data_IF_661582885045
#
_entry.id   IF_661582885045
#
_cell.length_a   1.000
_cell.length_b   1.000
_cell.length_c   1.000
_cell.angle_alpha   90.00
_cell.angle_beta   90.00
_cell.angle_gamma   90.00
#
_symmetry.space_group_name_H-M   'P 1'
#
loop_
_entity.id
_entity.type
_entity.pdbx_description
1 polymer ?
#
# COMPACT_ATOMS: atom_id res chain seq x y z
N UNK A 1 9.32 27.97 -19.04
CA UNK A 1 8.45 28.37 -19.93
C UNK A 1 7.33 27.37 -20.02
N UNK A 2 5.87 27.39 -19.64
CA UNK A 2 4.53 27.09 -19.96
C UNK A 2 4.68 26.98 -21.33
N UNK A 3 4.61 25.57 -22.06
CA UNK A 3 4.22 25.75 -23.66
C UNK A 3 2.51 26.36 -23.29
N UNK A 4 2.52 27.73 -23.72
CA UNK A 4 0.74 27.78 -24.16
C UNK A 4 0.12 26.46 -25.18
N UNK A 5 -0.68 26.06 -24.66
CA UNK A 5 -1.31 24.75 -24.94
C UNK A 5 -2.40 25.79 -26.14
N UNK A 6 -2.15 25.55 -27.56
CA UNK A 6 -3.21 25.81 -28.42
C UNK A 6 -4.73 25.93 -27.54
N UNK A 7 -5.65 25.23 -27.17
CA UNK A 7 -6.83 24.84 -26.69
C UNK A 7 -7.05 26.23 -25.59
N UNK A 8 -5.83 26.54 -24.50
CA UNK A 8 -5.85 27.74 -23.92
C UNK A 8 -7.07 28.83 -24.62
N UNK A 9 -6.37 28.99 -25.62
CA UNK A 9 -7.33 30.30 -26.45
C UNK A 9 -8.72 30.41 -26.41
N UNK A 10 -8.93 28.86 -26.89
CA UNK A 10 -10.55 28.50 -27.09
C UNK A 10 -11.04 28.41 -25.84
N UNK A 11 -10.55 27.97 -24.98
CA UNK A 11 -11.26 28.20 -23.96
C UNK A 11 -11.60 29.33 -22.82
N UNK A 12 -10.97 30.17 -22.97
CA UNK A 12 -10.86 31.45 -22.81
C UNK A 12 -11.87 31.93 -23.17
N UNK A 13 -11.97 31.99 -24.51
CA UNK A 13 -12.78 32.61 -25.23
C UNK A 13 -14.25 31.99 -25.29
N UNK A 14 -14.38 30.49 -25.15
CA UNK A 14 -15.47 30.37 -24.25
C UNK A 14 -16.05 31.03 -23.03
N UNK A 15 -14.79 31.05 -22.26
CA UNK A 15 -15.12 31.70 -20.64
C UNK A 15 -15.93 33.06 -20.80
N UNK A 16 -14.79 34.10 -21.89
CA UNK A 16 -15.25 35.41 -22.18
C UNK A 16 -17.01 35.43 -22.64
N UNK A 17 -17.16 34.61 -23.79
CA UNK A 17 -18.21 34.46 -24.01
C UNK A 17 -19.98 34.15 -23.21
N UNK A 18 -19.36 33.30 -22.22
CA UNK A 18 -20.15 33.19 -21.28
C UNK A 18 -20.47 34.36 -20.29
N UNK A 19 -19.20 35.53 -20.00
CA UNK A 19 -19.02 36.80 -19.12
C UNK A 19 -19.99 37.82 -19.99
N UNK A 20 -19.76 37.85 -21.11
CA UNK A 20 -19.97 38.59 -21.90
C UNK A 20 -21.60 38.33 -22.14
N UNK A 21 -22.41 37.33 -22.75
CA UNK A 21 -23.44 37.11 -22.99
C UNK A 21 -24.47 37.15 -21.84
N UNK A 22 -23.66 37.38 -20.23
CA UNK A 22 -24.46 37.01 -19.36
C UNK A 22 -24.26 38.11 -18.76
N UNK A 23 -23.45 39.08 -18.75
CA UNK A 23 -23.82 40.55 -18.04
C UNK A 23 -23.51 41.79 -18.78
N UNK A 24 -22.92 41.62 -20.58
CA UNK A 24 -23.03 42.38 -21.09
C UNK A 24 -21.82 42.86 -21.87
N UNK A 25 -21.30 42.46 -22.99
CA UNK A 25 -19.93 42.90 -23.56
C UNK A 25 -19.15 44.10 -22.61
N UNK A 26 -19.90 45.07 -23.01
CA UNK A 26 -19.77 46.61 -22.29
C UNK A 26 -19.06 46.62 -21.25
N UNK A 27 -19.56 45.43 -19.83
CA UNK A 27 -19.75 45.49 -18.66
C UNK A 27 -18.47 44.52 -18.23
N UNK A 28 -17.68 43.90 -19.20
CA UNK A 28 -16.48 42.76 -18.93
C UNK A 28 -15.14 43.82 -19.05
N UNK A 29 -14.93 44.51 -17.94
CA UNK A 29 -13.73 45.56 -18.06
C UNK A 29 -12.64 45.06 -18.16
N UNK A 30 -12.43 44.17 -18.11
CA UNK A 30 -11.00 43.29 -17.64
C UNK A 30 -11.08 41.53 -17.86
N UNK A 31 -10.30 40.87 -18.69
CA UNK A 31 -10.18 39.49 -18.98
C UNK A 31 -8.94 39.13 -18.71
N UNK A 32 -8.41 38.54 -18.38
CA UNK A 32 -6.56 37.92 -18.16
C UNK A 32 -6.92 36.84 -17.37
N UNK A 33 -6.28 35.74 -18.96
CA UNK A 33 -5.88 34.24 -18.61
C UNK A 33 -4.25 34.38 -17.41
N UNK A 34 -3.92 33.77 -16.95
CA UNK A 34 -2.93 33.46 -16.02
C UNK A 34 -2.77 32.09 -16.56
N UNK A 35 -1.05 31.79 -17.20
CA UNK A 35 -0.92 30.77 -17.41
C UNK A 35 1.21 30.37 -16.54
N UNK A 36 0.83 31.35 -15.54
CA UNK A 36 2.48 31.14 -15.15
C UNK A 36 2.34 30.77 -13.86
N UNK A 37 0.93 30.18 -13.03
CA UNK A 37 0.90 29.66 -12.12
C UNK A 37 0.70 28.18 -12.45
N UNK A 38 0.72 27.43 -11.84
CA UNK A 38 0.33 25.98 -12.04
C UNK A 38 -1.07 25.34 -12.97
N UNK A 39 -1.85 25.81 -12.86
CA UNK A 39 -2.98 25.69 -13.29
C UNK A 39 -3.11 27.30 -13.61
N UNK A 40 -3.96 26.95 -15.34
CA UNK A 40 -4.23 27.90 -15.93
C UNK A 40 -6.09 28.57 -15.16
N UNK A 41 -5.75 30.30 -15.47
CA UNK A 41 -7.14 30.30 -14.64
C UNK A 41 -7.29 31.58 -15.27
N UNK A 42 -8.54 32.02 -14.75
CA UNK A 42 -9.03 33.58 -15.60
C UNK A 42 -9.49 34.51 -14.82
N UNK A 43 -8.71 35.89 -14.35
CA UNK A 43 -9.47 36.88 -13.45
C UNK A 43 -10.85 37.62 -14.50
N UNK A 44 -11.56 38.41 -13.82
CA UNK A 44 -12.40 38.93 -14.99
C UNK A 44 -12.83 40.10 -13.84
N UNK A 45 -13.02 41.62 -14.37
CA UNK A 45 -13.72 42.12 -13.78
C UNK A 45 -14.77 42.80 -14.75
N UNK A 46 -15.87 42.49 -13.99
CA UNK A 46 -17.60 42.60 -14.58
C UNK A 46 -17.63 43.90 -13.98
N UNK A 47 -18.29 44.92 -14.31
CA UNK A 47 -19.20 45.95 -14.25
C UNK A 47 -20.49 45.70 -13.81
N UNK A 48 -21.04 45.95 -12.28
CA UNK A 48 -22.51 45.37 -12.50
C UNK A 48 -23.69 46.52 -12.45
N UNK A 49 -23.72 46.85 -14.18
CA UNK A 49 -24.93 47.40 -14.33
C UNK A 49 -25.81 47.22 -14.85
N UNK A 50 -27.42 47.88 -14.34
CA UNK A 50 -28.43 47.37 -14.61
C UNK A 50 -29.47 48.75 -15.04
N UNK A 51 -30.21 48.90 -16.18
CA UNK A 51 -31.08 49.75 -16.51
C UNK A 51 -30.00 51.03 -16.75
N UNK A 52 -28.77 51.18 -17.05
CA UNK A 52 -27.75 52.21 -17.06
C UNK A 52 -27.54 52.76 -15.49
N UNK A 53 -27.64 52.05 -14.91
CA UNK A 53 -27.10 52.67 -13.58
C UNK A 53 -25.99 51.34 -12.94
N UNK A 54 -25.30 51.93 -12.13
CA UNK A 54 -23.82 50.72 -11.10
C UNK A 54 -24.99 50.05 -10.20
N UNK A 55 -25.42 48.50 -10.04
CA UNK A 55 -25.78 48.51 -8.89
C UNK A 55 -25.59 46.91 -8.72
N UNK A 56 -24.85 46.76 -7.74
CA UNK A 56 -24.44 45.48 -7.33
C UNK A 56 -25.22 44.63 -6.90
N UNK A 57 -26.27 45.23 -6.21
CA UNK A 57 -27.38 44.71 -5.60
C UNK A 57 -28.18 43.81 -6.51
N UNK A 58 -28.72 44.90 -7.62
CA UNK A 58 -29.44 44.23 -8.48
C UNK A 58 -29.25 43.30 -9.56
N UNK A 59 -27.73 42.91 -9.74
CA UNK A 59 -27.01 42.10 -10.90
C UNK A 59 -26.66 40.88 -10.10
N UNK A 60 -25.98 40.71 -9.13
CA UNK A 60 -25.47 40.04 -8.11
C UNK A 60 -26.31 39.30 -6.63
N UNK A 61 -26.97 40.27 -6.30
CA UNK A 61 -27.76 39.69 -4.85
C UNK A 61 -29.21 39.50 -4.52
N UNK A 62 -29.72 40.22 -5.56
CA UNK A 62 -31.41 40.19 -6.15
C UNK A 62 -31.60 40.43 -4.93
N UNK A 63 -33.15 40.30 -4.62
CA UNK A 63 -33.78 41.06 -3.55
C UNK A 63 -33.35 40.16 -1.99
N UNK A 64 -32.97 39.26 -1.93
CA UNK A 64 -32.59 38.19 -0.41
C UNK A 64 -31.68 37.88 -0.56
N UNK A 65 -31.46 36.90 0.44
CA UNK A 65 -29.93 36.01 0.82
C UNK A 65 -30.19 34.48 0.17
N UNK A 66 -31.60 34.35 -0.29
CA UNK A 66 -31.84 32.98 -1.02
C UNK A 66 -31.55 33.51 -2.91
N UNK A 67 -32.03 34.43 -3.17
CA UNK A 67 -31.74 34.86 -4.19
C UNK A 67 -30.26 35.32 -4.81
N UNK A 68 -29.51 35.74 -3.72
CA UNK A 68 -28.39 35.38 -3.96
C UNK A 68 -27.66 34.60 -4.09
N UNK A 69 -27.88 33.77 -3.28
CA UNK A 69 -27.14 31.92 -3.31
C UNK A 69 -27.73 31.42 -4.70
N UNK A 70 -29.04 31.34 -4.93
CA UNK A 70 -29.50 30.69 -6.13
C UNK A 70 -28.74 31.47 -7.68
N UNK A 71 -28.69 33.03 -7.45
CA UNK A 71 -28.12 33.40 -8.93
C UNK A 71 -26.54 32.88 -8.78
N UNK A 72 -25.69 32.99 -7.68
CA UNK A 72 -24.21 32.34 -7.80
C UNK A 72 -24.38 31.03 -8.11
N UNK A 73 -25.17 30.23 -7.41
CA UNK A 73 -25.26 28.75 -7.78
C UNK A 73 -25.42 28.87 -9.17
N UNK A 74 -26.60 29.50 -9.80
CA UNK A 74 -26.73 29.18 -11.41
C UNK A 74 -25.33 29.93 -12.45
N UNK A 75 -24.85 31.19 -11.58
CA UNK A 75 -23.42 31.35 -12.24
C UNK A 75 -22.11 30.45 -12.19
N UNK A 76 -22.23 29.75 -11.43
CA UNK A 76 -21.38 28.32 -11.14
C UNK A 76 -21.54 27.27 -11.59
N UNK A 77 -23.03 26.92 -12.06
CA UNK A 77 -23.58 26.23 -12.63
C UNK A 77 -23.38 26.42 -14.57
N UNK A 78 -23.49 27.63 -14.97
CA UNK A 78 -22.90 28.18 -16.48
C UNK A 78 -21.60 27.67 -16.04
N UNK A 79 -20.68 28.91 -15.66
CA UNK A 79 -19.33 28.00 -15.65
C UNK A 79 -18.94 26.47 -15.82
N UNK A 80 -19.68 25.61 -15.04
CA UNK A 80 -19.29 24.43 -15.19
C UNK A 80 -19.93 23.41 -16.47
N UNK A 81 -20.83 23.91 -16.60
CA UNK A 81 -21.45 23.72 -17.93
C UNK A 81 -20.36 23.84 -19.70
N UNK A 82 -20.09 24.87 -19.33
CA UNK A 82 -19.17 25.10 -20.34
C UNK A 82 -17.63 24.78 -19.85
N UNK A 83 -17.14 24.42 -18.86
CA UNK A 83 -15.80 24.03 -18.55
C UNK A 83 -15.87 22.51 -19.20
N UNK A 84 -16.78 21.70 -18.84
CA UNK A 84 -17.40 19.85 -19.08
C UNK A 84 -16.98 19.66 -20.51
N UNK A 85 -16.98 20.75 -21.51
CA UNK A 85 -16.61 20.34 -23.06
C UNK A 85 -15.03 20.57 -23.07
N UNK A 86 -14.53 21.02 -22.19
CA UNK A 86 -13.09 20.61 -21.91
C UNK A 86 -12.35 20.16 -20.80
N UNK A 87 -13.46 19.05 -20.63
CA UNK A 87 -12.84 17.91 -19.54
C UNK A 87 -13.07 17.91 -18.09
N UNK A 88 -13.21 19.40 -17.65
CA UNK A 88 -13.11 19.72 -16.48
C UNK A 88 -14.30 19.81 -15.78
N UNK A 89 -14.71 18.80 -14.71
CA UNK A 89 -15.58 18.53 -13.32
C UNK A 89 -15.50 19.83 -12.72
N UNK A 90 -16.74 20.27 -12.29
CA UNK A 90 -17.05 20.95 -11.06
C UNK A 90 -16.82 20.48 -10.05
N UNK A 91 -16.24 20.70 -9.04
CA UNK A 91 -15.73 20.18 -7.56
C UNK A 91 -17.44 20.13 -6.89
N UNK A 92 -17.46 18.87 -5.84
CA UNK A 92 -18.43 18.41 -5.16
C UNK A 92 -19.20 19.72 -3.90
N UNK A 93 -20.33 19.46 -3.43
CA UNK A 93 -21.04 20.70 -2.78
C UNK A 93 -20.27 20.16 -1.66
N UNK A 94 -20.06 21.30 -0.48
CA UNK A 94 -20.26 21.29 0.97
C UNK A 94 -20.79 20.44 1.41
N UNK A 95 -22.30 20.77 1.17
CA UNK A 95 -23.31 18.95 1.30
C UNK A 95 -23.10 18.01 1.30
N UNK A 96 -22.55 18.16 0.16
CA UNK A 96 -22.09 16.11 -0.25
C UNK A 96 -20.55 15.59 0.89
N UNK A 97 -19.51 17.11 0.55
CA UNK A 97 -18.12 16.20 1.11
C UNK A 97 -18.13 16.51 2.80
N UNK A 98 -19.02 17.61 3.18
CA UNK A 98 -18.74 18.09 4.37
C UNK A 98 -17.44 18.60 4.86
N UNK A 99 -16.53 18.76 3.77
CA UNK A 99 -15.47 19.56 3.85
C UNK A 99 -15.46 20.81 4.23
N UNK A 100 -15.04 21.57 5.79
CA UNK A 100 -14.75 22.96 5.82
C UNK A 100 -13.75 23.37 4.80
N UNK A 101 -13.97 24.95 4.67
CA UNK A 101 -12.70 25.21 4.15
C UNK A 101 -11.89 25.52 5.35
N UNK A 102 -10.59 25.89 4.44
CA UNK A 102 -9.34 25.49 5.06
C UNK A 102 -8.46 26.35 4.44
N UNK A 103 -7.37 27.52 4.97
CA UNK A 103 -6.54 28.21 4.29
C UNK A 103 -5.73 26.79 3.63
N UNK A 104 -4.64 27.33 2.87
CA UNK A 104 -3.81 26.99 2.35
C UNK A 104 -2.96 26.95 3.43
N UNK A 105 -2.40 27.58 4.24
CA UNK A 105 -1.18 27.01 5.13
C UNK A 105 -2.31 26.06 6.36
N UNK A 106 -3.02 26.08 6.84
CA UNK A 106 -3.55 24.56 7.41
C UNK A 106 -3.57 23.49 6.53
N UNK A 107 -4.22 23.40 5.36
CA UNK A 107 -3.91 22.47 4.62
C UNK A 107 -2.34 22.22 4.16
N UNK A 108 -1.87 22.51 3.87
CA UNK A 108 -0.24 22.32 3.87
C UNK A 108 0.16 22.02 5.01
N UNK A 109 0.23 22.49 6.49
CA UNK A 109 0.38 22.11 7.45
C UNK A 109 0.15 20.23 8.18
N UNK A 110 -1.36 19.96 7.48
CA UNK A 110 -1.99 18.89 7.63
C UNK A 110 -1.26 18.12 7.18
N UNK A 111 -1.03 17.78 5.96
CA UNK A 111 -0.43 17.12 4.78
C UNK A 111 1.36 16.64 5.21
N UNK A 112 1.38 18.27 5.43
CA UNK A 112 3.32 17.87 6.32
C UNK A 112 3.08 16.58 7.34
N UNK A 113 2.07 16.78 8.38
CA UNK A 113 1.83 16.15 9.53
C UNK A 113 1.38 14.51 8.98
N UNK A 114 0.24 14.42 8.27
CA UNK A 114 0.12 13.15 7.79
C UNK A 114 1.89 12.80 7.09
N UNK A 115 2.34 12.87 6.02
CA UNK A 115 3.53 12.48 5.51
C UNK A 115 4.25 12.30 7.27
N UNK A 116 4.67 12.80 7.63
CA UNK A 116 5.86 12.70 8.88
C UNK A 116 4.73 11.29 9.89
N UNK A 117 3.92 11.34 9.80
CA UNK A 117 2.89 9.91 9.93
C UNK A 117 2.97 8.58 9.36
N UNK A 118 2.79 9.25 7.83
CA UNK A 118 3.12 7.80 7.45
C UNK A 118 4.48 7.39 7.04
N UNK A 119 5.58 8.28 7.22
CA UNK A 119 6.78 8.02 7.01
C UNK A 119 7.30 7.53 8.60
N UNK A 120 6.81 7.54 9.69
CA UNK A 120 6.91 6.60 11.03
C UNK A 120 6.37 5.10 10.85
N UNK A 121 5.19 4.96 10.29
CA UNK A 121 5.05 3.99 10.09
C UNK A 121 5.46 2.54 9.24
N UNK A 122 5.70 3.59 8.17
CA UNK A 122 6.97 2.56 6.87
C UNK A 122 8.15 2.30 7.95
N UNK A 123 8.73 3.02 8.80
CA UNK A 123 10.54 3.03 9.68
C UNK A 123 9.66 1.42 10.11
N UNK A 124 8.39 1.67 11.29
CA UNK A 124 7.96 0.76 12.34
C UNK A 124 7.72 -0.77 11.51
N UNK A 125 7.27 -0.88 10.15
CA UNK A 125 6.85 -1.85 9.09
C UNK A 125 7.93 -2.12 8.58
N UNK A 126 9.02 -1.58 8.19
CA UNK A 126 10.60 -2.38 7.93
C UNK A 126 11.15 -2.70 9.01
N UNK A 127 11.16 -2.38 10.13
CA UNK A 127 11.51 -3.29 11.58
C UNK A 127 10.86 -4.28 11.34
N UNK A 128 9.44 -4.33 11.34
CA UNK A 128 8.71 -5.44 11.36
C UNK A 128 9.62 -6.29 10.19
N UNK A 129 9.46 -6.39 9.19
CA UNK A 129 10.08 -6.63 7.67
C UNK A 129 11.27 -7.37 8.37
N UNK A 130 12.59 -6.68 9.02
CA UNK A 130 13.53 -7.08 9.10
C UNK A 130 13.71 -8.27 10.31
N UNK A 131 12.81 -8.26 11.28
CA UNK A 131 12.71 -9.33 12.06
C UNK A 131 12.11 -10.17 11.90
N UNK A 132 11.00 -10.64 10.70
CA UNK A 132 10.08 -11.72 10.35
C UNK A 132 11.54 -12.57 9.37
N UNK A 133 12.27 -11.78 8.86
CA UNK A 133 13.15 -12.44 8.00
C UNK A 133 14.07 -13.10 8.96
N UNK A 134 14.56 -12.57 9.90
CA UNK A 134 15.75 -12.71 11.19
C UNK A 134 15.06 -13.99 11.40
N UNK A 135 13.86 -13.80 11.43
CA UNK A 135 12.63 -15.07 12.50
C UNK A 135 13.13 -16.67 11.50
N UNK A 136 12.35 -16.18 9.91
CA UNK A 136 12.54 -17.14 8.94
C UNK A 136 13.96 -17.83 8.90
N UNK A 137 15.10 -16.89 8.83
CA UNK A 137 16.36 -17.53 8.46
C UNK A 137 16.93 -18.71 9.90
N UNK A 138 16.29 -18.20 10.85
CA UNK A 138 16.69 -19.29 12.28
C UNK A 138 15.59 -19.86 12.02
N UNK A 139 14.43 -20.27 11.35
CA UNK A 139 13.82 -21.14 10.98
C UNK A 139 14.26 -22.44 10.13
N UNK A 140 14.65 -21.62 8.81
CA UNK A 140 14.99 -22.39 8.01
C UNK A 140 16.60 -23.70 8.70
N UNK A 141 17.09 -22.78 9.15
CA UNK A 141 18.59 -22.73 9.85
C UNK A 141 18.12 -24.55 10.86
N UNK A 142 17.38 -24.15 11.50
CA UNK A 142 16.92 -24.97 12.68
C UNK A 142 16.15 -26.34 11.55
N UNK A 143 15.56 -26.31 10.72
CA UNK A 143 15.20 -27.23 10.06
C UNK A 143 16.04 -28.28 9.33
N UNK A 144 16.65 -27.20 8.50
CA UNK A 144 18.21 -28.18 7.93
C UNK A 144 18.87 -29.15 9.10
N UNK A 145 18.98 -28.53 10.17
CA UNK A 145 19.19 -29.38 11.55
C UNK A 145 18.82 -30.40 11.99
N UNK A 146 17.52 -30.42 11.74
CA UNK A 146 16.75 -31.29 12.08
C UNK A 146 16.87 -32.41 10.76
N UNK A 147 17.00 -31.97 9.78
CA UNK A 147 16.81 -32.94 8.32
C UNK A 147 18.27 -33.55 8.49
N UNK A 148 19.71 -32.94 9.06
CA UNK A 148 20.60 -33.56 8.65
C UNK A 148 20.85 -34.57 10.24
N UNK A 149 19.94 -34.10 11.30
CA UNK A 149 19.82 -35.19 12.41
C UNK A 149 19.28 -36.39 12.02
N UNK A 150 17.63 -36.34 11.27
CA UNK A 150 17.03 -38.05 10.56
C UNK A 150 17.64 -38.44 9.51
N UNK A 151 18.51 -37.78 8.73
CA UNK A 151 19.43 -38.60 7.79
C UNK A 151 20.54 -39.32 8.46
N UNK A 152 21.02 -39.18 9.35
CA UNK A 152 22.33 -39.67 10.38
C UNK A 152 21.64 -40.43 10.54
N UNK A 153 20.51 -40.65 11.55
CA UNK A 153 19.55 -41.69 12.48
C UNK A 153 19.01 -42.77 11.51
N UNK A 154 18.53 -42.19 10.18
CA UNK A 154 18.28 -43.46 9.11
C UNK A 154 18.96 -44.04 8.89
N UNK A 155 20.58 -43.65 8.97
CA UNK A 155 21.89 -44.42 8.03
C UNK A 155 22.43 -45.19 9.27
N UNK A 156 21.86 -44.55 10.61
CA UNK A 156 22.30 -45.51 11.88
C UNK A 156 21.13 -46.67 12.02
N UNK A 157 19.87 -46.57 11.80
CA UNK A 157 18.87 -47.76 11.72
C UNK A 157 18.97 -48.51 10.47
N UNK A 158 19.34 -48.01 9.76
CA UNK A 158 19.76 -49.07 7.95
C UNK A 158 20.93 -50.18 8.84
N UNK A 159 22.16 -49.32 9.32
CA UNK A 159 23.21 -50.11 9.60
C UNK A 159 22.92 -51.17 10.68
N UNK A 160 22.03 -50.92 11.73
CA UNK A 160 21.79 -51.75 12.71
C UNK A 160 20.45 -52.95 12.38
N UNK A 161 20.03 -52.37 11.52
CA UNK A 161 18.78 -53.60 10.86
C UNK A 161 19.69 -54.35 9.98
N UNK A 162 20.75 -54.07 9.19
CA UNK A 162 21.92 -54.84 8.55
C UNK A 162 21.97 -56.11 8.99
N UNK A 163 22.86 -55.55 10.57
CA UNK A 163 23.37 -56.09 11.40
C UNK A 163 22.59 -57.56 11.69
N UNK A 164 21.40 -57.27 12.37
CA UNK A 164 20.20 -57.97 12.68
C UNK A 164 20.05 -58.86 11.60
N UNK A 165 19.85 -58.75 10.17
CA UNK A 165 19.70 -59.45 9.24
C UNK A 165 20.69 -60.06 8.89
N UNK A 166 22.00 -59.78 9.01
CA UNK A 166 23.44 -60.70 8.92
C UNK A 166 23.14 -62.05 10.40
N UNK A 167 22.44 -61.48 11.27
CA UNK A 167 22.85 -62.54 12.74
C UNK A 167 21.54 -63.48 12.64
N UNK A 168 20.39 -63.32 11.91
CA UNK A 168 19.37 -64.15 11.18
C UNK A 168 19.60 -65.00 10.63
N UNK A 169 20.61 -64.40 9.29
CA UNK A 169 21.03 -65.48 8.37
C UNK A 169 21.87 -66.86 8.67
N UNK A 170 22.73 -66.64 10.10
CA UNK A 170 23.94 -67.14 10.52
C UNK A 170 23.25 -68.03 11.29
N UNK A 171 22.11 -67.96 12.30
CA UNK A 171 21.10 -68.43 13.02
C UNK A 171 20.34 -69.70 12.16
N UNK A 172 19.64 -68.83 11.53
CA UNK A 172 18.90 -70.04 10.38
C UNK A 172 20.41 -70.93 9.21
N UNK A 173 21.58 -70.69 9.14
CA UNK A 173 22.31 -71.45 8.10
C UNK A 173 22.48 -72.94 9.06
N UNK A 174 22.18 -72.79 10.19
CA UNK A 174 22.13 -73.85 11.08
C UNK A 174 23.82 -74.63 11.45
N UNK A 175 24.81 -73.87 10.86
CA UNK A 175 26.33 -73.88 11.07
C UNK A 175 26.77 -73.40 12.29
N UNK A 176 25.61 -73.05 13.01
CA UNK A 176 26.25 -72.07 14.32
C UNK A 176 26.59 -73.59 15.68
N UNK A 177 26.94 -73.77 16.42
CA UNK A 177 27.08 -74.41 17.95
C UNK A 177 26.37 -74.24 18.96
N UNK A 178 25.83 -74.45 19.93
CA UNK A 178 25.00 -73.90 21.44
C UNK A 178 25.33 -72.47 21.59
N UNK A 179 26.32 -72.64 22.07
CA UNK A 179 27.23 -71.73 22.95
C UNK A 179 27.05 -70.28 21.61
N UNK A 180 27.75 -70.10 20.59
CA UNK A 180 27.26 -69.44 19.65
C UNK A 180 26.22 -68.90 19.54
N UNK A 181 25.21 -69.75 19.14
CA UNK A 181 23.91 -69.50 19.59
C UNK A 181 23.44 -68.39 20.52
N UNK A 182 23.61 -68.94 21.60
CA UNK A 182 23.06 -67.94 22.67
C UNK A 182 23.98 -66.33 22.60
N UNK A 183 25.32 -66.59 22.04
CA UNK A 183 25.67 -64.98 22.00
C UNK A 183 25.39 -64.27 21.20
N UNK A 184 25.32 -64.98 19.61
CA UNK A 184 23.97 -63.81 18.98
C UNK A 184 22.93 -63.97 19.30
N UNK A 185 21.92 -64.42 19.79
CA UNK A 185 21.02 -64.06 20.67
C UNK A 185 20.82 -62.71 21.11
N UNK A 186 21.72 -63.18 22.31
CA UNK A 186 22.32 -61.63 22.98
C UNK A 186 22.50 -60.36 22.61
N UNK A 187 23.22 -60.51 21.27
CA UNK A 187 23.75 -59.59 20.35
C UNK A 187 22.43 -59.17 19.90
N UNK A 188 21.50 -59.92 18.71
CA UNK A 188 20.10 -59.71 18.42
C UNK A 188 19.53 -58.58 19.11
N UNK A 189 19.33 -59.53 20.83
CA UNK A 189 18.55 -58.71 21.86
C UNK A 189 19.04 -56.92 21.85
N UNK A 190 20.62 -57.09 21.95
CA UNK A 190 20.92 -56.00 22.35
C UNK A 190 21.14 -54.73 21.05
N UNK A 191 20.86 -55.46 19.92
CA UNK A 191 20.54 -54.42 18.48
C UNK A 191 19.47 -54.22 18.74
N UNK A 192 18.45 -54.79 18.52
CA UNK A 192 17.22 -54.79 18.97
C UNK A 192 16.60 -53.53 19.86
N UNK A 193 17.38 -53.44 21.27
CA UNK A 193 17.08 -52.51 22.10
C UNK A 193 17.59 -50.82 22.18
N UNK A 194 18.39 -50.97 20.60
CA UNK A 194 19.21 -49.88 19.91
C UNK A 194 18.01 -50.00 18.78
N UNK A 195 18.14 -50.84 18.34
CA UNK A 195 16.68 -50.30 17.10
C UNK A 195 15.37 -49.32 17.59
N UNK A 196 14.69 -50.08 18.46
CA UNK A 196 14.20 -49.09 19.52
C UNK A 196 14.58 -47.55 19.91
N UNK A 197 15.41 -47.71 20.41
CA UNK A 197 15.97 -46.22 20.67
C UNK A 197 15.86 -44.99 19.15
N UNK A 198 16.15 -45.71 18.48
CA UNK A 198 16.91 -44.93 17.37
C UNK A 198 15.61 -44.56 16.82
N UNK A 199 14.36 -45.86 16.03
CA UNK A 199 13.45 -45.31 15.77
C UNK A 199 12.31 -44.23 16.54
N UNK A 200 12.47 -44.52 18.21
CA UNK A 200 11.66 -43.35 18.81
C UNK A 200 12.38 -41.85 18.62
N UNK A 201 13.74 -41.83 18.78
CA UNK A 201 14.37 -40.50 18.02
C UNK A 201 14.09 -40.17 16.91
N UNK A 202 13.86 -41.18 15.95
CA UNK A 202 13.63 -40.56 14.38
C UNK A 202 11.97 -39.89 14.51
N UNK A 203 10.95 -40.65 15.54
CA UNK A 203 9.96 -40.24 15.43
C UNK A 203 9.92 -38.78 16.31
N UNK A 204 10.63 -38.39 17.18
CA UNK A 204 10.56 -36.94 17.94
C UNK A 204 11.12 -35.94 16.97
N UNK A 205 12.42 -36.61 16.50
CA UNK A 205 12.56 -35.38 15.37
C UNK A 205 11.53 -35.28 14.13
N UNK A 206 10.85 -36.10 13.50
CA UNK A 206 10.35 -36.21 12.67
C UNK A 206 9.10 -35.09 13.35
N UNK A 207 8.59 -35.19 13.95
CA UNK A 207 7.76 -34.11 15.09
C UNK A 207 8.15 -33.15 14.70
N UNK A 208 9.06 -32.46 15.67
CA UNK A 208 9.56 -31.64 15.80
C UNK A 208 10.20 -30.77 13.77
N UNK A 209 10.38 -31.77 13.34
CA UNK A 209 10.67 -31.30 11.61
C UNK A 209 9.05 -30.93 11.24
N UNK A 210 7.92 -31.71 11.54
CA UNK A 210 6.84 -30.93 10.82
C UNK A 210 6.27 -29.68 11.68
N UNK A 211 6.72 -29.55 13.24
CA UNK A 211 6.40 -28.40 13.67
C UNK A 211 6.64 -27.33 13.15
N UNK A 212 8.38 -27.06 12.94
CA UNK A 212 9.00 -26.36 12.54
C UNK A 212 8.79 -25.84 10.94
N UNK A 213 8.66 -26.53 9.92
CA UNK A 213 7.91 -26.55 8.30
C UNK A 213 6.32 -26.06 8.98
N UNK A 214 5.24 -26.18 9.56
CA UNK A 214 4.49 -25.65 9.92
C UNK A 214 4.71 -24.03 10.55
N UNK A 215 5.56 -24.06 11.59
CA UNK A 215 6.08 -22.52 11.96
C UNK A 215 6.30 -21.44 10.90
N UNK A 216 7.42 -22.28 9.63
CA UNK A 216 8.25 -21.26 8.76
C UNK A 216 6.83 -21.06 7.87
N UNK A 217 6.16 -21.76 7.89
CA UNK A 217 4.91 -21.58 6.05
C UNK A 217 4.01 -20.33 7.21
N UNK A 218 3.96 -20.23 8.48
CA UNK A 218 3.30 -19.16 9.00
C UNK A 218 3.63 -17.83 9.09
N UNK A 219 5.30 -17.82 9.01
CA UNK A 219 6.34 -16.77 9.48
C UNK A 219 6.23 -16.36 7.55
N UNK A 220 6.27 -17.29 6.44
CA UNK A 220 5.83 -16.24 5.31
C UNK A 220 4.60 -15.97 4.83
N UNK A 221 3.52 -16.10 5.81
CA UNK A 221 2.62 -15.37 5.56
C UNK A 221 2.32 -14.65 6.05
N UNK A 222 3.18 -14.64 7.23
CA UNK A 222 3.03 -13.15 7.87
C UNK A 222 4.01 -11.57 7.30
N UNK A 223 5.07 -12.10 6.45
CA UNK A 223 5.81 -11.59 5.88
C UNK A 223 5.13 -10.91 4.11
N UNK A 224 4.50 -11.78 4.02
CA UNK A 224 4.28 -11.18 2.82
C UNK A 224 2.43 -9.95 3.12
N UNK A 225 1.75 -10.74 4.13
CA UNK A 225 0.81 -9.63 4.74
C UNK A 225 1.78 -8.06 5.06
N UNK A 226 2.84 -8.53 5.80
CA UNK A 226 3.99 -7.05 6.17
C UNK A 226 4.10 -6.28 4.71
N UNK A 227 5.07 -7.30 3.56
CA UNK A 227 4.68 -6.78 2.60
C UNK A 227 3.85 -6.13 1.85
N UNK A 228 3.21 -6.88 1.65
CA UNK A 228 1.87 -5.76 0.53
C UNK A 228 1.29 -4.08 1.89
N UNK A 229 1.60 -4.76 2.75
CA UNK A 229 1.01 -3.22 3.87
C UNK A 229 2.09 -1.98 3.77
N UNK A 230 3.34 -2.84 3.61
CA UNK A 230 4.66 -1.46 3.30
C UNK A 230 4.64 -0.83 1.92
N UNK A 231 4.72 -2.02 0.88
CA UNK A 231 4.29 -1.46 -0.51
C UNK A 231 2.69 -0.16 -0.68
N UNK A 232 1.73 -0.69 0.14
CA UNK A 232 0.60 0.24 0.09
C UNK A 232 1.19 1.80 0.80
N UNK A 233 1.77 1.82 2.09
CA UNK A 233 2.35 3.52 2.90
C UNK A 233 3.15 3.56 1.84
N UNK A 234 4.31 3.17 1.16
CA UNK A 234 5.00 3.70 0.19
C UNK A 234 4.61 4.12 -0.56
N UNK A 235 3.25 4.02 -1.13
CA UNK A 235 2.44 4.60 -2.34
C UNK A 235 1.42 5.53 -1.96
N UNK A 236 0.98 5.96 -0.63
CA UNK A 236 0.29 6.97 -0.10
C UNK A 236 1.04 7.69 0.78
N UNK A 237 2.38 7.43 0.94
CA UNK A 237 3.31 8.44 1.06
C UNK A 237 3.83 9.20 -0.39
N UNK A 238 4.28 8.74 -1.27
CA UNK A 238 4.46 9.08 -2.82
C UNK A 238 3.26 10.24 -2.90
N UNK A 239 2.09 9.60 -3.03
CA UNK A 239 0.63 10.39 -3.35
C UNK A 239 0.53 11.92 -2.47
N UNK A 240 1.05 11.64 -0.98
CA UNK A 240 1.02 12.73 -0.11
C UNK A 240 2.13 13.79 -0.91
N UNK A 241 3.33 13.74 -0.76
CA UNK A 241 4.32 14.24 -1.40
C UNK A 241 4.36 15.30 -2.58
N UNK A 242 3.49 14.45 -3.74
CA UNK A 242 3.09 15.05 -4.34
C UNK A 242 2.07 16.07 -4.35
N UNK A 243 1.03 15.69 -3.77
CA UNK A 243 0.03 16.81 -2.74
C UNK A 243 1.15 17.73 -2.25
N UNK A 244 1.95 18.09 -1.55
CA UNK A 244 2.93 18.49 -0.76
C UNK A 244 3.20 19.42 -1.85
N UNK A 245 3.68 19.16 -2.66
CA UNK A 245 4.78 19.80 -3.60
C UNK A 245 4.39 20.86 -4.33
N UNK A 246 3.04 20.12 -5.04
CA UNK A 246 1.73 21.19 -5.66
C UNK A 246 1.67 22.55 -5.17
N UNK A 247 1.40 22.32 -3.68
CA UNK A 247 1.31 23.18 -3.10
C UNK A 247 2.31 24.02 -2.36
N UNK A 248 3.28 23.88 -2.32
CA UNK A 248 4.23 24.57 -2.05
C UNK A 248 5.18 25.54 -3.58
N UNK A 249 4.74 24.73 -4.36
CA UNK A 249 5.42 25.94 -5.84
C UNK A 249 4.26 26.29 -6.34
N UNK A 250 3.08 25.99 -5.72
CA UNK A 250 1.99 27.29 -5.87
C UNK A 250 2.47 29.09 -5.26
N UNK A 251 3.31 28.52 -4.19
CA UNK A 251 3.25 29.91 -3.47
C UNK A 251 4.77 30.54 -3.86
N UNK A 252 5.57 29.80 -4.49
CA UNK A 252 6.93 30.18 -5.40
C UNK A 252 6.85 31.17 -6.12
N UNK A 253 5.75 31.15 -6.86
CA UNK A 253 5.39 31.73 -8.01
C UNK A 253 4.62 33.07 -7.94
N UNK A 254 4.17 32.86 -6.36
CA UNK A 254 3.43 34.68 -6.25
C UNK A 254 4.18 35.49 -5.69
#
# INVERSE_FOLDING_TARGET
HLKRMPEIELWARDMYNLLSGKFGDDNVISFVVHCDEQTPHVHAEVLPIKDGKLSYKKVFCGADKYEYRQRTLELHDAFAEVNKSWGLNRGDSITVTHRKHRSTEEYRRELSNQCSTLEREVDEKYATLSKLNGQIRLAETRIKGLQTMISNLESSRDAVEKEIDSIHQKLSSGEVDLEQQHLLARKEESLQKKLDSILFKLEDKRSKLSEADRKLDELHEQLEKAQARHEDLETQIKDANVNVSHIVMNKIGA
#
